data_IF_710259239698
#
_entry.id   IF_710259239698
#
_cell.length_a   1.000
_cell.length_b   1.000
_cell.length_c   1.000
_cell.angle_alpha   90.00
_cell.angle_beta   90.00
_cell.angle_gamma   90.00
#
_symmetry.space_group_name_H-M   'P 1'
#
loop_
_entity.id
_entity.type
_entity.pdbx_description
1 polymer ?
#
# COMPACT_ATOMS: atom_id res chain seq x y z
N UNK A 1 22.19 -28.32 -20.24
CA UNK A 1 22.40 -27.05 -19.76
C UNK A 1 21.30 -26.05 -19.52
N UNK A 2 20.59 -25.97 -20.19
CA UNK A 2 20.00 -24.61 -20.54
C UNK A 2 18.69 -24.46 -19.67
N UNK A 3 18.10 -25.32 -18.84
CA UNK A 3 17.10 -24.65 -17.41
C UNK A 3 17.63 -23.85 -16.42
N UNK A 4 18.88 -24.16 -16.35
CA UNK A 4 19.69 -22.81 -15.43
C UNK A 4 19.74 -21.83 -15.27
N UNK A 5 19.84 -21.31 -16.91
CA UNK A 5 19.98 -20.19 -17.76
C UNK A 5 18.66 -19.46 -17.15
N UNK A 6 17.74 -19.89 -17.40
CA UNK A 6 15.87 -19.06 -17.52
C UNK A 6 15.80 -19.19 -15.96
N UNK A 7 15.93 -20.15 -15.14
CA UNK A 7 15.81 -20.07 -13.37
C UNK A 7 16.40 -18.60 -13.33
N UNK A 8 17.55 -18.64 -13.74
CA UNK A 8 18.44 -17.22 -13.37
C UNK A 8 18.02 -16.17 -13.68
N UNK A 9 17.52 -15.86 -15.02
CA UNK A 9 17.20 -14.65 -15.58
C UNK A 9 15.89 -14.30 -14.78
N UNK A 10 14.84 -15.42 -14.62
CA UNK A 10 13.55 -14.57 -13.72
C UNK A 10 14.08 -14.37 -12.16
N UNK A 11 14.97 -15.17 -11.33
CA UNK A 11 15.26 -14.84 -10.35
C UNK A 11 16.12 -13.19 -10.39
N UNK A 12 16.57 -12.84 -11.11
CA UNK A 12 17.35 -11.39 -11.19
C UNK A 12 15.91 -10.69 -11.60
N UNK A 13 15.38 -11.00 -12.80
CA UNK A 13 14.15 -9.71 -12.95
C UNK A 13 13.41 -9.57 -11.77
N UNK A 14 13.12 -10.87 -10.81
CA UNK A 14 12.22 -10.78 -9.66
C UNK A 14 13.27 -10.17 -8.28
N UNK A 15 13.82 -9.92 -8.46
CA UNK A 15 14.94 -9.37 -7.29
C UNK A 15 14.57 -7.63 -7.32
N UNK A 16 14.54 -7.11 -7.83
CA UNK A 16 14.23 -5.52 -6.78
C UNK A 16 12.67 -5.66 -6.69
N UNK A 17 11.50 -5.97 -7.77
CA UNK A 17 10.02 -6.32 -6.82
C UNK A 17 10.16 -6.66 -5.59
N UNK A 18 10.90 -7.99 -5.38
CA UNK A 18 10.76 -8.49 -4.14
C UNK A 18 11.80 -7.21 -3.01
N UNK A 19 12.56 -6.54 -3.27
CA UNK A 19 13.47 -5.47 -2.33
C UNK A 19 12.52 -4.31 -2.35
N UNK A 20 11.39 -3.94 -3.56
CA UNK A 20 10.37 -3.01 -3.35
C UNK A 20 9.58 -3.02 -2.43
N UNK A 21 8.87 -4.74 -2.77
CA UNK A 21 8.13 -4.70 -1.43
C UNK A 21 8.28 -5.06 -0.21
N UNK A 22 9.52 -5.77 0.73
CA UNK A 22 9.87 -5.68 1.41
C UNK A 22 10.02 -3.99 2.42
N UNK A 23 10.72 -3.33 1.61
CA UNK A 23 11.01 -2.33 1.76
C UNK A 23 9.40 -1.36 1.77
N UNK A 24 8.89 -1.50 1.35
CA UNK A 24 7.56 -0.69 1.33
C UNK A 24 6.44 -1.48 3.06
N UNK A 25 6.62 -2.82 2.79
CA UNK A 25 6.45 -3.34 4.18
C UNK A 25 6.95 -3.03 5.64
N UNK A 26 8.00 -3.22 5.25
CA UNK A 26 8.80 -2.13 6.61
C UNK A 26 8.50 -1.13 6.99
N UNK A 27 8.48 0.25 5.70
CA UNK A 27 8.15 1.23 5.69
C UNK A 27 6.94 1.59 6.45
N UNK A 28 5.80 0.68 5.76
CA UNK A 28 4.44 0.97 6.75
C UNK A 28 4.29 0.57 8.11
N UNK A 29 4.80 -0.70 8.54
CA UNK A 29 4.83 -0.96 9.75
C UNK A 29 5.85 -0.13 10.95
N UNK A 30 6.90 0.70 10.33
CA UNK A 30 7.70 1.83 11.22
C UNK A 30 5.95 3.14 11.14
N UNK A 31 5.77 3.11 10.10
CA UNK A 31 4.50 4.58 10.04
C UNK A 31 3.75 3.80 11.19
N UNK A 32 2.90 2.75 10.93
CA UNK A 32 2.21 2.18 12.24
C UNK A 32 2.60 2.50 13.04
N UNK A 33 3.81 2.21 13.66
CA UNK A 33 4.08 2.42 15.07
C UNK A 33 4.31 3.29 15.51
N UNK A 34 5.34 4.85 14.75
CA UNK A 34 4.74 6.26 15.11
C UNK A 34 3.42 6.71 15.13
N UNK A 35 2.15 5.93 14.34
CA UNK A 35 0.94 7.10 14.16
C UNK A 35 0.35 6.19 15.51
N UNK A 36 0.54 4.85 15.81
CA UNK A 36 -0.06 4.69 17.30
C UNK A 36 0.50 5.26 18.62
N UNK A 37 1.80 5.33 18.49
CA UNK A 37 2.61 5.89 19.13
C UNK A 37 1.66 7.18 19.69
N UNK A 38 1.92 7.97 18.93
CA UNK A 38 1.61 9.75 18.55
C UNK A 38 0.13 9.97 18.91
N UNK A 39 -0.87 8.59 18.79
CA UNK A 39 -2.32 8.48 18.98
C UNK A 39 -2.51 8.35 20.18
N UNK A 40 -1.72 7.33 21.10
CA UNK A 40 -1.96 7.36 22.66
C UNK A 40 -1.33 8.53 23.09
N UNK A 41 -0.05 9.47 22.63
CA UNK A 41 0.81 10.38 23.50
C UNK A 41 -0.40 12.01 23.58
N UNK A 42 -1.22 11.94 22.05
CA UNK A 42 -1.75 13.44 21.61
C UNK A 42 -3.16 12.73 22.03
N UNK A 43 -3.78 11.38 22.24
CA UNK A 43 -5.04 11.50 22.67
C UNK A 43 -6.00 12.18 21.18
N UNK A 44 -5.76 12.25 20.46
CA UNK A 44 -6.21 12.87 19.55
C UNK A 44 -6.95 11.70 18.24
N UNK A 45 -8.09 11.60 18.16
CA UNK A 45 -8.71 11.19 17.15
C UNK A 45 -8.43 11.08 15.92
N UNK A 46 -8.37 12.66 15.65
CA UNK A 46 -7.70 12.44 13.79
C UNK A 46 -6.60 11.51 13.63
N UNK A 47 -5.36 11.71 14.53
CA UNK A 47 -3.99 10.74 14.58
C UNK A 47 -4.92 9.15 14.69
N UNK A 48 -5.70 9.04 15.33
CA UNK A 48 -6.29 7.31 15.50
C UNK A 48 -7.00 6.96 14.49
N UNK A 49 -7.60 7.75 13.80
CA UNK A 49 -8.02 7.40 12.20
C UNK A 49 -6.86 7.14 11.28
N UNK A 50 -5.84 8.25 10.94
CA UNK A 50 -5.16 8.26 10.32
C UNK A 50 -4.08 6.53 10.17
N UNK A 51 -4.19 6.73 12.09
CA UNK A 51 -3.38 5.23 12.25
C UNK A 51 -4.31 3.74 11.98
N UNK A 52 -5.51 3.73 12.32
CA UNK A 52 -6.49 2.85 11.76
C UNK A 52 -6.29 2.37 10.02
N UNK A 53 -6.46 3.51 8.91
CA UNK A 53 -6.08 3.47 7.72
C UNK A 53 -4.55 2.63 7.24
N UNK A 54 -3.91 2.83 8.32
CA UNK A 54 -2.42 2.48 8.12
C UNK A 54 -2.23 1.42 8.06
N UNK A 55 -2.75 0.33 9.21
CA UNK A 55 -3.52 -0.75 9.92
C UNK A 55 -3.83 -1.80 8.39
N UNK A 56 -4.99 -0.49 7.29
CA UNK A 56 -5.53 -1.03 6.59
C UNK A 56 -4.51 -1.51 5.52
N UNK A 57 -3.72 -0.59 5.22
CA UNK A 57 -2.37 0.08 4.36
C UNK A 57 -1.44 -1.73 4.42
N UNK A 58 -0.95 -1.81 5.54
CA UNK A 58 -0.22 -2.55 6.08
C UNK A 58 -0.63 -4.39 5.80
N UNK A 59 -1.97 -4.60 5.55
CA UNK A 59 -2.40 -5.51 5.71
C UNK A 59 -2.37 -5.95 4.04
N UNK A 60 -2.86 -4.78 3.37
CA UNK A 60 -3.31 -5.07 1.80
C UNK A 60 -1.76 -5.15 1.07
N UNK A 61 -0.67 -4.40 1.73
CA UNK A 61 1.03 -4.66 1.02
C UNK A 61 1.14 -6.06 1.26
N UNK A 62 0.76 -6.53 2.55
CA UNK A 62 0.92 -7.87 2.81
C UNK A 62 0.61 -8.82 2.55
N UNK A 63 -0.80 -8.93 1.98
CA UNK A 63 -1.70 -9.53 0.75
C UNK A 63 -1.25 -9.48 -0.30
N UNK A 64 -0.63 -8.24 -0.91
CA UNK A 64 -0.29 -7.83 -2.33
C UNK A 64 1.44 -8.89 -2.36
N UNK A 65 2.06 -8.99 -0.89
CA UNK A 65 3.26 -9.70 -1.12
C UNK A 65 2.92 -11.03 -0.82
N UNK A 66 2.55 -11.32 -0.33
CA UNK A 66 1.64 -12.79 -0.50
C UNK A 66 1.04 -13.63 -1.59
N UNK A 67 0.38 -12.38 -2.77
CA UNK A 67 -0.48 -12.71 -4.00
C UNK A 67 1.03 -12.89 -5.02
N UNK A 68 1.97 -11.86 -4.93
CA UNK A 68 3.12 -12.24 -6.07
C UNK A 68 3.92 -13.36 -5.07
N UNK A 69 4.38 -13.67 -4.26
CA UNK A 69 4.77 -14.98 -4.06
C UNK A 69 4.32 -16.01 -4.49
N UNK A 70 3.22 -16.15 -4.25
CA UNK A 70 2.12 -17.36 -4.34
C UNK A 70 2.31 -17.30 -6.35
N UNK A 71 1.78 -16.17 -7.01
CA UNK A 71 2.51 -16.10 -8.51
C UNK A 71 3.85 -16.78 -9.22
N UNK A 72 4.79 -16.10 -8.18
CA UNK A 72 5.67 -16.73 -8.46
C UNK A 72 6.27 -18.25 -8.27
N UNK A 73 5.66 -18.92 -8.02
CA UNK A 73 5.47 -20.53 -7.67
C UNK A 73 5.13 -21.15 -9.15
N UNK A 74 6.09 -22.36 -9.57
CA UNK A 74 5.93 -22.75 -10.93
C UNK A 74 4.54 -23.38 -10.99
N UNK A 75 3.64 -23.05 -11.87
CA UNK A 75 2.50 -23.80 -12.68
C UNK A 75 2.33 -25.22 -12.03
N UNK A 76 0.95 -25.12 -11.21
CA UNK A 76 0.78 -26.53 -10.76
C UNK A 76 -0.40 -27.31 -11.76
N UNK A 77 -0.37 -28.69 -11.90
CA UNK A 77 -1.67 -29.99 -12.64
C UNK A 77 -3.24 -29.16 -12.80
N UNK A 78 -3.12 -28.23 -11.78
CA UNK A 78 -4.77 -27.63 -11.38
C UNK A 78 -4.93 -26.13 -11.89
N UNK A 79 -3.82 -25.92 -12.12
CA UNK A 79 -4.51 -24.26 -12.84
C UNK A 79 -3.06 -24.07 -13.95
N UNK A 80 -4.08 -24.22 -15.26
CA UNK A 80 -3.16 -24.12 -16.49
C UNK A 80 -2.78 -22.76 -16.63
N UNK A 81 -3.35 -21.53 -16.09
CA UNK A 81 -3.41 -19.98 -17.14
C UNK A 81 -2.26 -19.38 -15.72
N UNK A 82 -1.91 -19.77 -14.82
CA UNK A 82 -1.13 -18.85 -13.92
C UNK A 82 -1.64 -18.30 -13.02
N UNK A 83 -0.86 -18.50 -11.68
CA UNK A 83 -1.31 -17.87 -10.57
C UNK A 83 -1.11 -15.72 -10.99
N UNK A 84 -1.22 -15.39 -11.83
CA UNK A 84 -1.68 -13.91 -11.95
C UNK A 84 -2.79 -13.74 -11.91
N UNK A 85 -4.05 -14.18 -11.76
CA UNK A 85 -4.82 -13.27 -11.11
C UNK A 85 -5.37 -13.07 -9.67
N UNK A 86 -4.40 -13.86 -8.95
CA UNK A 86 -4.56 -13.33 -7.89
C UNK A 86 -3.94 -12.27 -7.35
N UNK A 87 -3.11 -11.71 -8.39
CA UNK A 87 -3.20 -10.23 -7.98
C UNK A 87 -3.94 -9.14 -8.32
N UNK A 88 -4.74 -9.61 -9.24
CA UNK A 88 -6.30 -8.55 -9.34
C UNK A 88 -7.14 -8.66 -8.36
N UNK A 89 -7.19 -10.17 -7.63
CA UNK A 89 -8.16 -10.43 -6.39
C UNK A 89 -7.67 -9.57 -4.91
N UNK A 90 -6.14 -9.71 -5.26
CA UNK A 90 -5.31 -8.73 -3.94
C UNK A 90 -5.91 -7.21 -4.15
N UNK A 91 -5.91 -6.79 -5.13
CA UNK A 91 -6.59 -5.01 -5.45
C UNK A 91 -7.78 -4.89 -4.99
N UNK A 92 -8.83 -5.74 -5.76
CA UNK A 92 -9.73 -6.11 -5.66
C UNK A 92 -10.22 -6.17 -3.72
N UNK A 93 -10.01 -6.99 -2.94
CA UNK A 93 -9.72 -7.14 -1.63
C UNK A 93 -8.95 -5.72 -0.85
N UNK A 94 -7.95 -5.37 -1.42
CA UNK A 94 -7.52 -3.96 -0.52
C UNK A 94 -8.67 -2.85 -1.10
N UNK A 95 -8.77 -2.91 -2.47
CA UNK A 95 -10.20 -1.97 -2.74
C UNK A 95 -10.94 -1.24 -1.82
N UNK A 96 -11.80 -3.23 -1.75
CA UNK A 96 -13.07 -3.27 -0.37
C UNK A 96 -12.53 -2.71 0.89
N UNK A 97 -11.68 -2.74 1.21
CA UNK A 97 -11.52 -2.23 3.07
C UNK A 97 -11.19 -0.80 2.95
N UNK A 98 -10.48 -0.21 1.82
CA UNK A 98 -10.25 1.28 1.68
C UNK A 98 -11.85 2.14 1.69
N UNK A 99 -12.70 0.97 1.57
CA UNK A 99 -14.20 1.79 0.96
C UNK A 99 -14.89 1.69 2.23
N UNK A 100 -14.45 0.56 2.86
CA UNK A 100 -14.99 0.17 4.74
C UNK A 100 -14.33 1.65 5.29
N UNK A 101 -12.94 1.45 5.61
CA UNK A 101 -12.43 2.81 5.96
C UNK A 101 -12.84 3.57 6.15
N UNK A 102 -13.27 4.45 4.62
CA UNK A 102 -13.59 5.92 4.46
C UNK A 102 -15.35 6.03 4.83
N UNK A 103 -15.94 4.61 4.92
CA UNK A 103 -17.03 4.74 5.38
C UNK A 103 -17.22 5.14 6.82
N UNK A 104 -16.53 4.34 7.43
CA UNK A 104 -16.10 4.24 9.02
C UNK A 104 -15.40 6.09 9.08
N UNK A 105 -14.79 6.27 8.75
CA UNK A 105 -14.62 7.80 9.11
C UNK A 105 -15.59 8.63 8.74
N UNK A 106 -16.50 9.05 7.18
CA UNK A 106 -17.57 9.57 7.60
C UNK A 106 -18.52 9.28 8.25
N UNK A 107 -18.86 7.88 9.29
CA UNK A 107 -19.74 8.08 9.87
C UNK A 107 -18.87 8.71 11.41
N UNK A 108 -18.03 8.54 12.15
CA UNK A 108 -17.20 9.28 13.01
C UNK A 108 -17.36 10.56 13.02
N UNK A 109 -17.24 10.94 11.81
CA UNK A 109 -17.12 12.22 11.51
C UNK A 109 -18.62 12.95 11.62
N UNK A 110 -19.65 12.53 11.07
CA UNK A 110 -21.64 12.64 11.35
C UNK A 110 -21.21 12.83 12.45
N UNK A 111 -21.09 11.61 13.38
CA UNK A 111 -21.63 11.40 14.57
C UNK A 111 -20.98 12.72 15.86
N UNK A 112 -19.37 12.92 15.23
CA UNK A 112 -19.13 14.14 15.88
C UNK A 112 -20.05 16.09 15.85
N UNK A 113 -20.12 15.35 14.31
CA UNK A 113 -20.50 16.77 13.81
C UNK A 113 -22.15 17.11 14.48
N UNK A 114 -22.55 15.65 14.95
CA UNK A 114 -24.10 15.75 15.67
C UNK A 114 -24.02 16.17 17.37
N UNK A 115 -22.85 15.53 17.92
CA UNK A 115 -22.30 15.22 19.40
C UNK A 115 -21.62 16.77 19.76
N UNK A 116 -20.88 17.57 18.99
CA UNK A 116 -20.39 18.37 18.95
C UNK A 116 -19.01 18.18 19.12
N UNK A 117 -18.25 19.37 19.06
CA UNK A 117 -16.96 19.14 19.02
C UNK A 117 -16.22 19.82 20.52
N UNK A 118 -15.88 18.84 21.06
CA UNK A 118 -15.25 18.96 22.26
C UNK A 118 -13.77 19.23 21.51
N UNK A 119 -13.30 20.49 21.32
CA UNK A 119 -12.05 21.04 20.22
C UNK A 119 -11.01 21.18 21.97
N UNK A 120 -10.65 20.38 22.17
CA UNK A 120 -9.02 20.11 22.66
C UNK A 120 -8.20 19.62 21.78
N UNK A 121 -6.94 20.81 21.90
CA UNK A 121 -5.81 20.42 21.51
C UNK A 121 -6.11 21.34 19.98
N UNK A 122 -6.68 21.72 19.51
CA UNK A 122 -6.33 21.91 17.68
C UNK A 122 -5.13 22.82 17.09
N UNK A 123 -4.33 23.80 18.40
CA UNK A 123 -2.99 23.61 17.71
C UNK A 123 -2.07 22.52 17.32
N UNK A 124 -2.17 22.12 18.20
CA UNK A 124 -1.21 20.47 18.01
C UNK A 124 -1.70 19.36 17.10
N UNK A 125 -3.02 19.28 17.32
CA UNK A 125 -3.87 18.21 15.71
C UNK A 125 -3.16 18.74 14.80
N UNK A 126 -3.34 20.25 14.21
CA UNK A 126 -2.89 20.82 12.88
C UNK A 126 -1.50 20.53 12.83
N UNK A 127 -0.85 20.58 13.50
CA UNK A 127 0.60 20.90 13.51
C UNK A 127 0.90 19.09 12.71
N UNK A 128 0.23 17.96 13.63
CA UNK A 128 0.48 16.31 13.11
C UNK A 128 -0.15 16.35 11.44
N UNK A 129 -0.94 16.67 11.32
CA UNK A 129 -1.97 16.49 10.14
C UNK A 129 -0.78 17.36 8.73
N UNK A 130 -0.42 18.45 9.33
CA UNK A 130 0.42 19.50 7.90
C UNK A 130 1.94 18.10 7.73
N UNK A 131 1.89 17.87 9.14
CA UNK A 131 3.97 17.05 8.82
C UNK A 131 3.02 15.33 8.51
N UNK A 132 1.85 15.14 9.04
CA UNK A 132 1.65 14.28 7.76
C UNK A 132 1.49 13.79 6.77
N UNK A 133 0.35 14.69 6.05
CA UNK A 133 0.31 15.36 4.46
C UNK A 133 1.85 15.64 3.66
N UNK A 134 2.60 16.43 4.76
CA UNK A 134 3.85 16.47 3.90
C UNK A 134 5.13 15.26 3.98
N UNK A 135 5.05 14.42 4.83
CA UNK A 135 6.00 12.97 4.47
C UNK A 135 4.94 12.21 3.62
N UNK A 136 3.63 11.95 3.22
CA UNK A 136 2.65 11.11 2.01
C UNK A 136 2.88 11.93 1.22
N UNK A 137 2.86 13.23 1.30
CA UNK A 137 2.86 13.88 -0.68
C UNK A 137 4.25 13.60 -1.31
N UNK A 138 5.58 13.50 -0.42
CA UNK A 138 6.84 14.06 -0.31
C UNK A 138 6.91 12.42 -1.04
N UNK A 139 6.49 11.13 -0.17
CA UNK A 139 6.84 9.95 -0.10
C UNK A 139 6.11 9.79 -2.33
N UNK A 140 5.05 10.01 -1.94
CA UNK A 140 4.02 9.68 -2.99
C UNK A 140 4.52 10.69 -4.44
N UNK A 141 4.93 11.42 -4.33
CA UNK A 141 5.89 12.10 -5.78
C UNK A 141 6.74 11.44 -5.99
N UNK A 142 7.87 11.21 -4.54
CA UNK A 142 8.88 10.35 -5.47
C UNK A 142 8.78 9.16 -5.93
N UNK A 143 7.65 8.40 -5.56
CA UNK A 143 7.67 7.24 -5.95
C UNK A 143 7.42 7.41 -7.31
N UNK A 144 6.64 8.49 -7.49
CA UNK A 144 5.93 8.91 -9.07
C UNK A 144 6.86 9.04 -10.04
N UNK A 145 7.77 9.90 -9.29
CA UNK A 145 9.19 10.16 -10.07
C UNK A 145 10.19 9.17 -10.62
N UNK A 146 10.17 7.90 -9.65
CA UNK A 146 11.04 7.05 -9.57
C UNK A 146 10.42 5.87 -10.54
N UNK A 147 9.20 5.75 -10.82
CA UNK A 147 8.31 4.96 -11.14
C UNK A 147 7.98 5.07 -12.79
N UNK A 148 7.90 6.72 -13.26
CA UNK A 148 8.13 7.13 -14.97
C UNK A 148 9.37 7.04 -15.18
N UNK A 149 10.55 6.53 -14.45
CA UNK A 149 11.86 5.67 -14.97
C UNK A 149 11.94 4.38 -15.27
N UNK A 150 10.62 3.18 -14.33
CA UNK A 150 10.68 2.24 -14.83
C UNK A 150 9.46 1.95 -15.55
N UNK A 151 9.00 2.61 -16.61
CA UNK A 151 8.42 2.09 -17.94
C UNK A 151 9.40 1.36 -18.71
N UNK A 152 9.58 0.04 -18.81
CA UNK A 152 10.27 -0.86 -19.86
C UNK A 152 9.90 -0.14 -21.17
N UNK A 153 11.00 0.08 -21.74
CA UNK A 153 11.06 0.85 -23.18
C UNK A 153 10.36 -0.31 -24.25
N UNK A 154 10.32 -1.57 -23.77
CA UNK A 154 9.99 -2.48 -24.55
C UNK A 154 8.25 -3.07 -24.44
N UNK A 155 7.51 -1.89 -23.91
CA UNK A 155 6.30 -2.15 -24.00
C UNK A 155 5.31 -0.97 -25.68
N UNK A 156 6.29 -0.30 -25.55
CA UNK A 156 6.24 0.74 -26.72
C UNK A 156 5.55 0.31 -28.19
N UNK A 157 5.63 -0.90 -28.40
CA UNK A 157 5.80 -1.48 -29.96
C UNK A 157 3.93 -2.03 -30.11
N UNK A 158 3.04 -2.18 -28.76
CA UNK A 158 1.73 -3.04 -29.22
C UNK A 158 0.85 -2.09 -29.05
N UNK A 159 0.72 -0.51 -29.26
CA UNK A 159 -0.01 0.21 -28.82
C UNK A 159 -0.31 0.89 -30.61
N UNK A 160 0.35 0.54 -31.58
CA UNK A 160 0.10 1.02 -32.76
C UNK A 160 -0.29 0.21 -33.94
N UNK A 161 -0.89 -1.33 -33.37
CA UNK A 161 -1.42 -2.23 -34.27
C UNK A 161 -2.77 -2.54 -33.81
N UNK A 162 -3.87 -1.69 -33.29
CA UNK A 162 -5.28 -1.56 -34.01
C UNK A 162 -5.84 0.16 -33.97
#
# INVERSE_FOLDING_TARGET
MHVNSDKQILNDAARPLKFAMRLSLGVGLLMLIIKIYASVITGSAAILSDAAESVVHVFAVSFAAFSLWLSMKPADKTHLYGHDRISFFSAGFEGAMIIIAALYIIFGSVEKWRTGFPLENIEQGIGFVVLATVINGGLGWYLIRQGRNITPSSLRPMASTF
#
